data_IF_607689651255
#
_entry.id   IF_607689651255
#
_cell.length_a   1.000
_cell.length_b   1.000
_cell.length_c   1.000
_cell.angle_alpha   90.00
_cell.angle_beta   90.00
_cell.angle_gamma   90.00
#
_symmetry.space_group_name_H-M   'P 1'
#
loop_
_entity.id
_entity.type
_entity.pdbx_description
1 polymer ?
#
# COMPACT_ATOMS: atom_id res chain seq x y z
N UNK A 1 6.24 -6.96 -11.74
CA UNK A 1 6.28 -7.33 -10.17
C UNK A 1 6.08 -6.07 -9.53
N UNK A 2 5.25 -5.95 -8.78
CA UNK A 2 4.95 -5.15 -7.69
C UNK A 2 6.46 -5.28 -6.86
N UNK A 3 7.04 -4.40 -6.46
CA UNK A 3 7.90 -4.10 -5.46
C UNK A 3 7.75 -3.65 -4.23
N UNK A 4 7.98 -4.31 -2.80
CA UNK A 4 7.02 -4.08 -1.46
C UNK A 4 8.38 -3.83 -1.11
N UNK A 5 7.81 -2.60 -0.21
CA UNK A 5 9.05 -2.59 1.35
C UNK A 5 8.57 -2.73 2.20
N UNK A 6 9.09 -3.73 3.28
CA UNK A 6 8.80 -4.17 4.53
C UNK A 6 9.46 -3.36 5.40
N UNK A 7 8.93 -2.76 6.65
CA UNK A 7 9.23 -2.29 7.45
C UNK A 7 8.91 -2.83 8.94
N UNK A 8 10.09 -3.71 9.52
CA UNK A 8 9.16 -4.51 10.62
C UNK A 8 10.84 -4.96 11.67
N UNK A 9 10.48 -4.58 12.32
CA UNK A 9 11.89 -4.58 13.61
C UNK A 9 12.02 -6.02 13.96
N UNK A 10 10.42 -6.95 14.36
CA UNK A 10 10.82 -8.54 14.25
C UNK A 10 11.15 -9.27 13.63
N UNK A 11 12.09 -10.05 13.13
CA UNK A 11 12.92 -10.38 12.23
C UNK A 11 11.65 -11.90 11.44
N UNK A 12 11.56 -12.55 12.91
CA UNK A 12 10.27 -13.63 12.50
C UNK A 12 9.11 -13.15 11.58
N UNK A 13 8.54 -12.28 12.06
CA UNK A 13 7.27 -11.58 11.42
C UNK A 13 7.65 -11.15 10.02
N UNK A 14 9.03 -10.24 9.40
CA UNK A 14 9.41 -9.97 8.49
C UNK A 14 9.87 -10.78 7.61
N UNK A 15 9.90 -12.18 7.96
CA UNK A 15 10.97 -13.28 7.46
C UNK A 15 9.53 -13.92 6.92
N UNK A 16 8.82 -14.18 7.76
CA UNK A 16 7.20 -14.86 7.32
C UNK A 16 6.80 -14.07 6.34
N UNK A 17 6.66 -12.89 6.69
CA UNK A 17 5.76 -11.27 5.29
C UNK A 17 6.27 -11.68 3.90
N UNK A 18 7.76 -11.81 4.18
CA UNK A 18 8.57 -11.79 2.86
C UNK A 18 7.99 -12.69 2.21
N UNK A 19 8.39 -14.31 2.75
CA UNK A 19 8.27 -15.30 1.79
C UNK A 19 6.83 -15.68 1.40
N UNK A 20 6.13 -15.43 2.79
CA UNK A 20 4.23 -14.62 1.80
C UNK A 20 4.24 -14.60 0.37
N UNK A 21 4.77 -12.57 0.58
CA UNK A 21 4.49 -12.13 -1.06
C UNK A 21 5.64 -12.49 -2.12
N UNK A 22 6.80 -13.08 -1.62
CA UNK A 22 7.42 -13.48 -2.43
C UNK A 22 6.57 -14.82 -3.35
N UNK A 23 6.22 -15.64 -2.73
CA UNK A 23 5.61 -16.58 -3.08
C UNK A 23 4.22 -16.44 -4.11
N UNK A 24 3.92 -15.49 -3.89
CA UNK A 24 2.84 -14.75 -4.67
C UNK A 24 3.23 -13.89 -5.72
N UNK A 25 4.83 -13.81 -5.83
CA UNK A 25 5.03 -13.11 -7.32
C UNK A 25 5.18 -11.69 -7.13
N UNK A 26 5.72 -11.27 -5.97
CA UNK A 26 6.20 -9.82 -5.61
C UNK A 26 7.18 -10.11 -5.03
N UNK A 27 8.14 -8.65 -5.83
CA UNK A 27 9.18 -8.49 -5.39
C UNK A 27 9.65 -7.82 -3.78
N UNK A 28 10.10 -8.24 -3.00
CA UNK A 28 10.51 -7.83 -1.69
C UNK A 28 11.77 -7.35 -1.07
N UNK A 29 11.60 -6.08 -0.63
CA UNK A 29 12.86 -5.31 -0.03
C UNK A 29 12.30 -5.20 1.87
N UNK A 30 13.24 -5.04 2.48
CA UNK A 30 13.61 -4.99 4.06
C UNK A 30 13.68 -4.24 4.61
N UNK A 31 13.36 -3.78 5.78
CA UNK A 31 14.24 -2.62 6.66
C UNK A 31 13.59 -2.79 7.79
N UNK A 32 14.41 -2.92 9.18
CA UNK A 32 14.00 -2.89 10.63
C UNK A 32 13.78 -1.81 11.00
N UNK A 33 13.55 -1.18 10.20
CA UNK A 33 13.51 0.83 11.05
C UNK A 33 13.20 1.78 9.85
N UNK A 34 12.54 2.83 10.63
CA UNK A 34 11.97 4.04 9.94
C UNK A 34 13.46 4.58 9.19
N UNK A 35 14.38 4.43 10.04
CA UNK A 35 16.20 5.42 9.83
C UNK A 35 16.59 4.14 8.55
N UNK A 36 16.46 2.58 9.04
CA UNK A 36 16.98 2.08 8.20
C UNK A 36 16.86 2.22 6.42
N UNK A 37 14.63 2.57 6.62
CA UNK A 37 14.12 2.18 5.20
C UNK A 37 14.62 3.83 4.52
N UNK A 38 14.47 4.96 5.01
CA UNK A 38 15.29 5.72 4.55
C UNK A 38 16.52 5.91 3.79
N UNK A 39 17.82 5.59 4.93
CA UNK A 39 18.96 5.17 4.46
C UNK A 39 19.35 4.89 3.58
N UNK A 40 18.82 3.70 3.56
CA UNK A 40 19.28 2.36 2.65
C UNK A 40 18.19 2.29 1.05
N UNK A 41 17.29 2.70 1.04
CA UNK A 41 15.97 3.06 0.07
C UNK A 41 15.57 4.35 -0.17
N UNK A 42 15.32 4.44 -1.59
CA UNK A 42 14.10 5.16 -2.24
C UNK A 42 13.04 4.87 -1.91
N UNK A 43 12.50 4.87 -0.77
CA UNK A 43 10.82 5.03 -0.42
C UNK A 43 9.70 5.22 -1.59
N UNK A 44 9.47 5.96 -2.38
CA UNK A 44 8.77 6.45 -2.87
C UNK A 44 8.73 5.46 -4.55
N UNK A 45 10.35 4.85 -4.67
CA UNK A 45 9.95 3.91 -5.96
C UNK A 45 9.53 2.39 -5.65
N UNK A 46 8.93 2.30 -4.46
CA UNK A 46 8.30 1.26 -4.41
C UNK A 46 6.82 0.98 -4.32
N UNK A 47 5.94 0.01 -5.11
CA UNK A 47 4.64 0.60 -5.11
C UNK A 47 3.63 0.49 -3.68
N UNK A 48 4.39 -0.50 -3.13
CA UNK A 48 3.74 -0.49 -1.36
C UNK A 48 4.52 -0.47 -0.42
N UNK A 49 4.28 -0.20 0.52
CA UNK A 49 4.80 0.37 1.72
C UNK A 49 4.01 -0.79 2.99
N UNK A 50 4.65 -1.75 3.49
CA UNK A 50 3.72 -2.19 4.65
C UNK A 50 4.91 -1.98 6.05
N UNK A 51 4.03 -1.69 6.97
CA UNK A 51 5.00 -0.58 8.13
C UNK A 51 4.36 -1.62 9.59
N UNK A 52 5.17 -1.56 10.06
CA UNK A 52 4.75 -1.92 11.45
C UNK A 52 4.31 -0.21 11.99
N UNK A 53 3.38 -0.44 12.58
CA UNK A 53 3.19 1.21 13.49
C UNK A 53 4.44 1.50 14.37
N UNK A 54 4.24 -0.05 15.75
CA UNK A 54 5.52 0.60 16.42
C UNK A 54 6.56 0.25 15.97
N UNK A 55 7.38 1.17 15.76
CA UNK A 55 8.98 0.75 15.58
C UNK A 55 10.08 1.24 16.47
N UNK A 56 11.59 0.59 16.58
CA UNK A 56 12.31 1.15 17.51
C UNK A 56 12.69 2.90 16.59
N UNK A 57 12.93 3.84 17.45
CA UNK A 57 13.20 5.22 16.74
C UNK A 57 12.21 5.99 16.21
N UNK A 58 11.15 5.52 15.43
CA UNK A 58 10.37 6.46 15.20
C UNK A 58 9.16 5.77 14.57
N UNK A 59 7.77 6.65 14.47
CA UNK A 59 6.23 5.32 14.48
C UNK A 59 6.38 5.16 13.30
N UNK A 60 6.03 4.41 13.02
CA UNK A 60 5.61 3.47 11.50
C UNK A 60 5.12 4.28 10.24
N UNK A 61 4.27 5.34 10.66
CA UNK A 61 3.19 6.22 10.16
C UNK A 61 4.39 7.25 9.77
N UNK A 62 4.85 7.39 9.73
CA UNK A 62 6.28 8.45 9.07
C UNK A 62 6.89 7.49 7.30
N UNK A 63 6.74 6.95 7.75
CA UNK A 63 6.50 5.79 6.61
C UNK A 63 5.87 6.96 5.52
N UNK A 64 4.41 6.55 5.77
CA UNK A 64 3.58 7.92 4.89
C UNK A 64 4.09 8.98 3.76
N UNK A 65 4.57 9.73 4.81
CA UNK A 65 5.53 10.82 4.06
C UNK A 65 6.29 10.35 3.24
N UNK A 66 7.32 9.64 3.71
CA UNK A 66 8.72 9.31 3.14
C UNK A 66 8.25 8.49 1.49
N UNK A 67 6.92 7.73 1.78
CA UNK A 67 5.91 7.21 0.60
C UNK A 67 5.73 8.30 -0.47
N UNK A 68 5.56 9.32 -0.04
CA UNK A 68 5.23 10.98 -1.47
C UNK A 68 3.80 10.28 -2.28
N UNK A 69 3.17 9.55 -1.70
CA UNK A 69 1.64 9.00 -2.12
C UNK A 69 2.17 7.91 -2.78
N UNK A 70 2.45 6.92 -2.83
CA UNK A 70 2.64 5.57 -2.60
C UNK A 70 2.17 5.03 -1.55
N UNK A 71 1.42 4.09 -1.88
CA UNK A 71 0.17 3.63 -0.38
C UNK A 71 0.74 2.73 0.42
N UNK A 72 0.47 3.45 1.71
CA UNK A 72 1.29 2.63 3.03
C UNK A 72 -0.20 1.46 3.60
N UNK A 73 0.36 0.40 4.08
CA UNK A 73 -0.23 -0.56 4.88
C UNK A 73 0.50 -0.47 5.97
N UNK A 74 -0.35 0.00 7.30
CA UNK A 74 0.14 -0.19 8.49
C UNK A 74 -0.39 -1.58 8.91
N UNK A 75 0.37 -1.79 9.61
CA UNK A 75 0.23 -3.74 10.46
C UNK A 75 0.53 -3.17 12.38
N UNK A 76 -0.26 -3.78 12.80
CA UNK A 76 0.59 -3.44 14.33
C UNK A 76 -0.44 -4.72 15.17
N UNK A 77 0.24 -5.15 16.36
CA UNK A 77 0.14 -5.71 17.51
C UNK A 77 -0.92 -4.94 18.53
N UNK A 78 -0.53 -3.76 18.45
CA UNK A 78 -1.39 -2.85 19.41
C UNK A 78 -2.71 -2.20 18.57
N UNK A 79 -3.57 -3.03 17.96
CA UNK A 79 -5.02 -2.63 17.08
C UNK A 79 -5.83 -2.30 17.78
N UNK A 80 -6.41 -1.27 17.55
CA UNK A 80 -7.93 -0.47 18.07
C UNK A 80 -8.56 0.43 17.30
N UNK A 81 -9.39 0.99 17.85
CA UNK A 81 -10.00 1.51 16.55
C UNK A 81 -9.17 3.05 16.84
N UNK A 82 -8.96 3.18 17.65
CA UNK A 82 -8.24 5.03 17.80
C UNK A 82 -6.96 4.83 16.91
N UNK A 83 -6.06 3.75 17.25
CA UNK A 83 -4.79 3.98 16.22
C UNK A 83 -4.91 3.28 14.92
N UNK A 84 -6.15 2.79 14.79
CA UNK A 84 -6.57 2.31 12.88
C UNK A 84 -7.08 4.27 12.46
N UNK A 85 -8.07 4.68 13.64
CA UNK A 85 -8.78 6.23 12.73
C UNK A 85 -7.47 7.07 12.61
N UNK A 86 -6.55 6.54 13.63
CA UNK A 86 -5.36 8.32 13.72
C UNK A 86 -4.74 7.50 12.23
N UNK A 87 -3.63 6.26 12.12
CA UNK A 87 -3.05 6.05 10.97
C UNK A 87 -3.68 6.01 9.46
N UNK A 88 -5.17 6.52 9.16
CA UNK A 88 -5.84 6.65 7.84
C UNK A 88 -6.19 8.18 8.43
N UNK A 89 -6.35 8.49 9.45
CA UNK A 89 -5.90 10.29 9.11
C UNK A 89 -4.47 10.82 8.87
N UNK A 90 -4.09 10.12 9.02
CA UNK A 90 -2.44 10.52 8.61
C UNK A 90 -1.99 10.38 7.45
N UNK A 91 -2.95 9.31 6.87
CA UNK A 91 -2.88 8.83 5.01
C UNK A 91 -2.44 7.33 4.82
N UNK A 92 -2.82 6.77 5.90
CA UNK A 92 -2.37 5.09 5.70
C UNK A 92 -3.50 4.89 4.41
N UNK A 93 -2.89 3.61 3.67
CA UNK A 93 -4.88 3.23 2.76
C UNK A 93 -5.44 2.14 3.41
N UNK A 94 -4.39 1.56 4.67
CA UNK A 94 -5.80 0.14 5.43
C UNK A 94 -4.39 0.11 6.27
N UNK A 95 -5.01 -1.28 7.04
CA UNK A 95 -4.45 -0.89 8.66
C UNK A 95 -5.28 -2.77 8.60
N UNK A 96 -4.12 -3.21 9.21
CA UNK A 96 -4.03 -5.04 9.64
C UNK A 96 -3.67 -5.46 11.25
N UNK A 97 -4.15 -6.23 11.34
CA UNK A 97 -3.28 -6.21 13.02
C UNK A 97 -2.70 -7.63 12.73
N UNK A 98 -1.57 -7.40 14.04
CA UNK A 98 -1.14 -8.68 13.87
C UNK A 98 -1.41 -9.33 15.18
N UNK A 99 -1.45 -10.85 15.25
CA UNK A 99 -0.99 -11.80 13.67
C UNK A 99 -1.93 -11.65 12.71
N UNK A 100 -1.93 -11.86 11.84
CA UNK A 100 -2.43 -11.79 10.68
C UNK A 100 -2.73 -12.69 9.60
N UNK A 101 -3.75 -12.59 9.41
CA UNK A 101 -4.34 -14.47 8.44
C UNK A 101 -3.56 -14.16 6.86
N UNK A 102 -3.03 -15.09 6.61
CA UNK A 102 -1.98 -14.65 4.98
C UNK A 102 -3.10 -14.53 4.31
N UNK A 103 -4.58 -15.44 4.07
CA UNK A 103 -5.39 -14.61 3.04
C UNK A 103 -6.03 -13.17 3.50
N UNK A 104 -5.95 -13.06 4.17
CA UNK A 104 -6.19 -11.13 4.57
C UNK A 104 -4.89 -10.59 4.14
N UNK A 105 -3.86 -10.43 4.61
CA UNK A 105 -2.95 -9.96 4.04
C UNK A 105 -2.92 -10.15 2.37
N UNK A 106 -2.75 -11.22 2.08
CA UNK A 106 -2.73 -11.32 0.34
C UNK A 106 -3.32 -10.60 0.06
N UNK A 107 -5.10 -10.46 -0.12
CA UNK A 107 -5.90 -9.70 -0.26
C UNK A 107 -6.09 -8.41 0.27
N UNK A 108 -5.72 -7.87 0.89
CA UNK A 108 -5.12 -6.57 1.68
C UNK A 108 -4.03 -6.35 0.25
N UNK A 109 -2.98 -6.55 0.31
CA UNK A 109 -1.95 -6.29 -0.80
C UNK A 109 -2.38 -6.14 -1.95
N UNK A 110 -3.41 -6.99 -2.57
CA UNK A 110 -3.65 -7.18 -4.23
C UNK A 110 -4.74 -6.06 -3.92
N UNK A 111 -5.63 -5.66 -3.40
CA UNK A 111 -6.64 -4.88 -3.41
C UNK A 111 -5.93 -3.47 -3.51
N UNK A 112 -5.08 -3.18 -2.46
CA UNK A 112 -4.41 -1.78 -2.94
C UNK A 112 -3.69 -1.48 -4.05
N UNK A 113 -2.67 -2.81 -4.51
CA UNK A 113 -1.86 -2.39 -5.61
C UNK A 113 -2.98 -2.51 -6.78
N UNK A 114 -3.89 -2.70 -6.39
CA UNK A 114 -5.06 -2.41 -8.07
C UNK A 114 -5.56 -1.17 -8.03
N UNK A 115 -6.13 -0.39 -6.73
CA UNK A 115 -6.58 0.32 -6.65
C UNK A 115 -5.82 1.58 -6.73
N UNK A 116 -4.34 1.42 -6.66
CA UNK A 116 -3.30 2.42 -6.79
C UNK A 116 -3.21 2.52 -8.59
N UNK A 117 -2.92 1.50 -9.12
CA UNK A 117 -3.32 1.38 -10.26
C UNK A 117 -4.25 2.43 -11.29
N UNK A 118 -5.14 1.55 -10.67
CA UNK A 118 -6.40 2.35 -11.50
C UNK A 118 -6.21 3.85 -11.03
N UNK A 119 -6.06 4.51 -9.81
CA UNK A 119 -5.45 5.66 -10.05
C UNK A 119 -4.93 6.49 -10.73
N UNK A 120 -3.72 5.85 -10.78
CA UNK A 120 -2.86 5.99 -12.11
C UNK A 120 -3.28 6.22 -13.12
N UNK A 121 -3.42 5.07 -13.49
CA UNK A 121 -4.41 5.17 -14.95
C UNK A 121 -5.88 6.21 -15.28
N UNK A 122 -6.48 6.64 -14.49
CA UNK A 122 -7.59 7.41 -14.38
C UNK A 122 -6.78 8.91 -14.54
N UNK A 123 -5.49 8.74 -13.99
CA UNK A 123 -5.41 10.68 -13.94
C UNK A 123 -4.78 10.42 -15.24
N UNK A 124 -4.00 9.29 -16.03
CA UNK A 124 -3.40 9.54 -17.19
C UNK A 124 -4.55 10.08 -18.47
N UNK A 125 -5.38 9.14 -17.96
CA UNK A 125 -6.92 9.14 -18.72
C UNK A 125 -8.04 10.43 -18.83
N UNK A 126 -8.01 10.58 -17.46
CA UNK A 126 -8.17 12.24 -17.59
C UNK A 126 -6.96 13.76 -17.93
N UNK A 127 -5.88 13.49 -17.85
CA UNK A 127 -5.45 14.25 -18.44
C UNK A 127 -5.93 14.60 -20.10
N UNK A 128 -5.87 13.26 -20.81
CA UNK A 128 -6.04 13.11 -22.33
C UNK A 128 -7.55 13.83 -22.65
N UNK A 129 -8.65 13.17 -21.59
CA UNK A 129 -9.52 13.46 -21.71
C UNK A 129 -9.98 15.08 -22.10
N UNK A 130 -9.38 15.25 -20.64
CA UNK A 130 -9.41 16.86 -20.61
C UNK A 130 -9.25 17.74 -22.24
N UNK A 131 -8.71 17.39 -23.17
CA UNK A 131 -8.38 17.79 -24.20
C UNK A 131 -9.56 17.30 -25.28
N UNK A 132 -10.22 16.16 -25.17
CA UNK A 132 -11.07 15.65 -26.11
C UNK A 132 -12.46 15.87 -25.59
N UNK A 133 -12.70 16.20 -24.50
CA UNK A 133 -14.22 16.44 -23.68
C UNK A 133 -14.45 15.34 -23.78
N UNK A 134 -15.52 14.24 -23.43
CA UNK A 134 -16.00 13.26 -23.06
C UNK A 134 -17.05 12.72 -22.87
N UNK A 135 -17.25 11.90 -22.67
CA UNK A 135 -17.61 10.82 -22.34
C UNK A 135 -18.60 9.95 -21.41
N UNK A 136 -18.17 10.17 -21.99
CA UNK A 136 -18.13 9.10 -20.95
C UNK A 136 -18.19 8.19 -20.72
N UNK A 137 -18.28 8.23 -21.17
CA UNK A 137 -18.29 7.05 -21.11
C UNK A 137 -18.47 6.60 -20.18
N UNK A 138 -18.60 6.30 -20.41
CA UNK A 138 -18.37 6.04 -20.17
C UNK A 138 -18.67 5.13 -19.86
N UNK A 139 -18.66 5.13 -20.22
CA UNK A 139 -18.39 4.82 -19.86
C UNK A 139 -18.39 4.25 -19.23
N UNK A 140 -18.68 4.29 -20.22
CA UNK A 140 -18.59 4.04 -20.00
C UNK A 140 -18.60 3.38 -19.23
N UNK A 141 -18.89 3.06 -19.44
CA UNK A 141 -18.68 2.74 -19.24
C UNK A 141 -18.81 2.03 -18.66
N UNK A 142 -19.23 2.58 -18.97
CA UNK A 142 -19.40 2.44 -18.81
C UNK A 142 -19.12 1.28 -18.23
N UNK A 143 -19.23 1.67 -18.71
CA UNK A 143 -19.75 1.56 -18.42
C UNK A 143 -19.64 1.05 -17.96
N UNK A 144 -19.49 1.28 -18.39
CA UNK A 144 -19.91 0.61 -17.87
C UNK A 144 -19.80 0.33 -17.28
N UNK A 145 -20.04 0.40 -17.64
CA UNK A 145 -19.77 0.12 -17.39
C UNK A 145 -20.00 -0.55 -17.35
N UNK A 146 -19.68 -0.32 -17.22
CA UNK A 146 -19.98 -0.60 -17.30
C UNK A 146 -19.76 -1.36 -16.63
N UNK A 147 -19.86 -1.29 -16.74
CA UNK A 147 -20.18 -1.31 -16.74
C UNK A 147 -19.81 -2.06 -16.02
N UNK A 148 -19.35 -1.63 -16.31
CA UNK A 148 -19.59 -1.87 -16.12
C UNK A 148 -19.33 -2.51 -15.58
N UNK A 149 -18.53 -2.74 -15.76
CA UNK A 149 -18.91 -2.90 -15.56
C UNK A 149 -18.44 -3.02 -15.21
N UNK A 150 -18.05 -2.88 -15.76
CA UNK A 150 -17.91 -2.67 -15.81
C UNK A 150 -17.90 -3.00 -15.44
#
# INVERSE_FOLDING_TARGET
>A
MPHILIVEDETIIRTALRRLLERNQYQVSEAGSVQEARDSFSVPEFDLIISDLRLPGAPGTEMIQLAQGKPVLIMTSYASLRSAVDSMKMGAVDYIAKPFDHDEMLQAVAHILREHQKKIVAGASHKTIEQNSPPATTATATATATSNGE
#
